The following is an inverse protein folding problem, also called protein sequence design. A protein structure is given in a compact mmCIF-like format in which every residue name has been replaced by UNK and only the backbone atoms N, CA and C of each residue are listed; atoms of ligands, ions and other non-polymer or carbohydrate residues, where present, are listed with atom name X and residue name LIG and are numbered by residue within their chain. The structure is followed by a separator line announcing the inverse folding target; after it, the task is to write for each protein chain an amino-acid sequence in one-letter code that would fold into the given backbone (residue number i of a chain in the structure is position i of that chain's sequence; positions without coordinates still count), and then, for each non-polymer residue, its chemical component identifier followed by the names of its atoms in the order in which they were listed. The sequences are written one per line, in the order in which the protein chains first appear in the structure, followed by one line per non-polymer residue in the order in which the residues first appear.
data_IF_712259565586
#
_entry.id   IF_712259565586
#
_cell.length_a   1.000
_cell.length_b   1.000
_cell.length_c   1.000
_cell.angle_alpha   90.00
_cell.angle_beta   90.00
_cell.angle_gamma   90.00
#
_symmetry.space_group_name_H-M   'P 1'
#
loop_
_entity.id
_entity.type
_entity.pdbx_description
1 polymer ?
#
# COMPACT_ATOMS: atom_id res chain seq x y z
N UNK A 1 -13.00 -1.50 1.94
CA UNK A 1 -12.98 -1.30 3.45
C UNK A 1 -13.43 -0.77 4.10
N UNK A 2 -14.40 -1.64 5.19
CA UNK A 2 -15.55 -0.71 6.11
C UNK A 2 -14.86 0.50 7.12
N UNK A 3 -15.49 1.74 7.05
CA UNK A 3 -15.36 2.66 7.54
C UNK A 3 -16.32 2.38 9.31
N UNK A 4 -15.57 2.40 10.59
CA UNK A 4 -16.37 2.39 11.43
C UNK A 4 -16.47 4.04 12.21
N UNK A 5 -17.78 4.34 11.86
CA UNK A 5 -17.90 5.23 13.00
C UNK A 5 -18.27 5.44 14.52
N UNK A 6 -17.61 5.82 15.54
CA UNK A 6 -18.08 5.52 17.11
C UNK A 6 -18.82 7.08 17.41
N UNK A 7 -20.01 6.97 17.45
CA UNK A 7 -21.13 7.38 18.08
C UNK A 7 -20.75 7.06 19.47
N UNK A 8 -20.37 8.76 20.41
CA UNK A 8 -20.18 8.71 21.70
C UNK A 8 -21.67 9.29 22.42
N UNK A 9 -22.14 8.11 23.36
CA UNK A 9 -23.40 7.91 24.41
C UNK A 9 -22.87 8.58 25.83
N UNK A 10 -23.09 10.12 25.84
CA UNK A 10 -23.07 10.85 27.28
C UNK A 10 -23.96 10.29 28.14
N UNK A 11 -23.51 10.10 29.11
CA UNK A 11 -24.54 9.45 30.27
C UNK A 11 -24.18 10.28 31.29
N UNK A 12 -25.32 12.08 32.26
CA UNK A 12 -24.80 12.84 32.62
C UNK A 12 -25.47 12.21 34.60
N UNK A 13 -24.54 12.37 35.44
CA UNK A 13 -24.93 11.80 36.79
C UNK A 13 -26.35 12.74 37.30
N UNK A 14 -26.98 12.05 37.83
CA UNK A 14 -28.49 12.71 38.12
C UNK A 14 -27.79 12.87 39.73
N UNK A 15 -28.70 13.86 40.24
CA UNK A 15 -28.62 14.40 41.58
C UNK A 15 -29.37 13.90 43.01
N UNK A 16 -29.33 14.72 43.83
CA UNK A 16 -29.55 14.52 45.35
C UNK A 16 -31.21 14.95 45.52
N UNK A 17 -31.73 13.62 46.74
CA UNK A 17 -32.91 14.05 47.67
C UNK A 17 -32.67 12.56 48.57
N UNK A 18 -32.43 12.55 49.64
CA UNK A 18 -33.41 13.19 50.88
C UNK A 18 -34.15 12.33 52.04
N UNK A 19 -33.67 12.05 52.95
CA UNK A 19 -34.63 11.72 54.44
C UNK A 19 -35.31 9.99 54.67
N UNK A 20 -34.44 9.59 55.72
CA UNK A 20 -35.10 8.59 56.54
C UNK A 20 -34.90 8.00 58.13
N UNK A 21 -35.50 8.73 58.94
CA UNK A 21 -34.86 8.68 59.91
C UNK A 21 -35.06 6.89 61.43
N UNK A 22 -34.17 6.64 61.88
CA UNK A 22 -34.64 5.65 62.81
C UNK A 22 -33.73 5.78 64.16
N UNK A 23 -34.58 6.11 65.20
CA UNK A 23 -33.27 5.60 66.58
C UNK A 23 -33.01 4.57 66.93
N UNK A 24 -32.21 4.23 67.65
CA UNK A 24 -31.93 3.12 68.03
C UNK A 24 -29.82 2.36 68.89
N UNK A 25 -30.05 3.20 69.75
CA UNK A 25 -29.19 2.21 70.80
C UNK A 25 -27.23 1.63 70.55
N UNK A 26 -26.69 2.26 71.48
CA UNK A 26 -25.60 2.02 72.31
C UNK A 26 -24.97 0.08 71.93
N UNK A 27 -23.83 -0.31 71.41
CA UNK A 27 -23.16 -1.30 72.24
C UNK A 27 -21.66 -1.13 71.41
N UNK A 28 -20.74 -0.58 72.88
CA UNK A 28 -19.48 -0.72 72.53
C UNK A 28 -18.99 -2.38 72.75
N UNK A 29 -18.08 -3.23 71.67
CA UNK A 29 -17.01 -3.80 71.76
C UNK A 29 -15.83 -3.89 70.74
N UNK A 30 -14.55 -3.43 71.65
CA UNK A 30 -13.17 -3.77 71.37
C UNK A 30 -13.60 -5.24 71.40
N UNK A 31 -13.17 -6.27 70.57
CA UNK A 31 -11.76 -7.02 70.88
C UNK A 31 -11.07 -7.10 69.76
N UNK A 32 -9.80 -6.95 70.38
CA UNK A 32 -8.53 -6.78 69.95
C UNK A 32 -8.18 -8.74 70.03
N UNK A 33 -7.72 -9.11 68.75
CA UNK A 33 -7.32 -10.44 68.51
C UNK A 33 -6.11 -10.22 67.09
N UNK A 34 -4.66 -9.89 68.15
CA UNK A 34 -3.81 -9.99 66.65
C UNK A 34 -3.74 -11.18 65.95
N UNK A 35 -3.04 -11.35 65.04
CA UNK A 35 -2.29 -12.46 64.55
C UNK A 35 -1.55 -11.81 63.18
N UNK A 36 0.16 -11.82 62.80
CA UNK A 36 0.79 -11.44 62.07
C UNK A 36 0.93 -12.38 60.86
N UNK A 37 1.58 -11.76 59.68
CA UNK A 37 1.60 -12.32 59.00
C UNK A 37 2.84 -12.84 58.26
N UNK A 38 2.71 -13.58 56.87
CA UNK A 38 3.79 -14.40 56.07
C UNK A 38 3.37 -14.25 54.82
N UNK A 39 3.89 -13.55 54.00
CA UNK A 39 6.20 -13.54 53.87
C UNK A 39 6.14 -12.01 53.30
N UNK A 40 7.11 -11.41 54.02
CA UNK A 40 7.90 -10.18 53.53
C UNK A 40 9.03 -10.67 52.47
N UNK A 41 9.00 -10.81 51.05
CA UNK A 41 10.21 -11.03 49.89
C UNK A 41 10.73 -9.29 50.62
N UNK A 42 11.68 -9.13 51.35
CA UNK A 42 12.39 -7.90 51.34
C UNK A 42 13.45 -7.82 50.00
N UNK A 43 12.87 -6.99 49.74
CA UNK A 43 13.52 -6.06 48.14
C UNK A 43 14.53 -5.18 49.22
N UNK A 44 15.37 -5.27 49.72
CA UNK A 44 16.40 -4.04 50.12
C UNK A 44 17.00 -3.80 48.90
N UNK A 45 16.04 -3.09 47.81
CA UNK A 45 16.89 -2.22 46.56
C UNK A 45 16.73 -0.56 47.74
N UNK A 46 17.54 0.27 47.46
CA UNK A 46 18.25 1.81 48.21
C UNK A 46 16.72 2.06 47.85
N UNK A 47 15.91 2.33 48.20
CA UNK A 47 14.68 3.35 48.43
C UNK A 47 15.24 5.00 48.43
N UNK A 48 16.38 5.51 47.57
CA UNK A 48 16.50 6.90 47.59
C UNK A 48 15.11 7.08 47.03
N UNK A 49 14.70 7.99 48.21
CA UNK A 49 13.14 8.50 46.75
C UNK A 49 14.01 9.87 46.45
N UNK A 50 13.33 9.78 44.86
CA UNK A 50 14.27 11.16 44.80
C UNK A 50 13.78 12.56 45.38
N UNK A 51 14.72 13.33 45.26
CA UNK A 51 14.56 14.22 45.83
C UNK A 51 13.43 15.29 45.30
N UNK A 52 12.45 15.28 45.36
CA UNK A 52 10.51 15.55 45.86
C UNK A 52 11.21 17.26 45.47
N UNK A 53 11.78 17.68 43.96
CA UNK A 53 11.18 18.71 43.23
C UNK A 53 9.76 18.75 42.66
N UNK A 54 8.80 19.52 44.12
CA UNK A 54 7.76 20.25 43.88
C UNK A 54 7.93 21.11 42.94
N UNK A 55 7.19 20.81 41.88
CA UNK A 55 7.17 21.76 40.49
C UNK A 55 5.71 22.20 41.19
N UNK A 56 5.61 23.49 40.88
CA UNK A 56 3.88 23.94 41.15
C UNK A 56 3.40 23.74 39.68
N UNK A 57 2.26 23.41 39.48
CA UNK A 57 1.73 22.52 38.24
C UNK A 57 1.54 23.71 37.93
N UNK A 58 2.00 23.78 36.33
CA UNK A 58 1.13 25.18 35.57
C UNK A 58 -0.12 24.78 35.24
N UNK A 59 -0.90 25.87 35.28
CA UNK A 59 -2.55 25.79 34.83
C UNK A 59 -2.61 25.36 33.07
N UNK A 60 -1.51 25.43 32.84
CA UNK A 60 -1.54 25.41 31.27
C UNK A 60 -0.82 24.13 30.81
N UNK A 61 -1.54 22.59 30.25
CA UNK A 61 -0.80 22.00 29.67
C UNK A 61 0.89 22.40 28.80
N UNK A 62 0.76 23.50 28.05
CA UNK A 62 1.68 23.45 26.79
C UNK A 62 2.92 24.37 27.78
N UNK A 63 3.17 24.56 28.44
CA UNK A 63 4.32 24.22 29.59
C UNK A 63 5.05 23.23 29.75
N UNK A 64 4.26 22.39 29.78
CA UNK A 64 4.89 20.79 30.07
C UNK A 64 5.12 19.74 28.74
N UNK A 65 4.10 20.62 27.51
CA UNK A 65 4.18 19.36 26.63
C UNK A 65 4.54 18.09 26.48
N UNK A 66 4.15 17.45 27.71
CA UNK A 66 4.53 16.24 27.98
C UNK A 66 3.22 15.30 27.98
N UNK A 67 3.46 14.18 27.63
CA UNK A 67 2.00 13.22 27.14
C UNK A 67 2.60 11.81 27.61
N UNK A 68 1.61 11.32 28.64
CA UNK A 68 1.69 10.36 29.26
C UNK A 68 0.81 9.43 27.96
N UNK A 69 1.03 8.34 27.84
CA UNK A 69 0.43 7.17 26.67
C UNK A 69 -0.51 6.57 27.68
N UNK A 70 -1.99 6.85 26.83
CA UNK A 70 -3.13 5.85 27.38
C UNK A 70 -2.98 4.46 26.96
N UNK A 71 -2.76 4.26 26.06
CA UNK A 71 -2.04 2.47 25.63
C UNK A 71 -0.77 1.91 26.39
N UNK A 72 -0.94 1.03 27.08
CA UNK A 72 0.18 0.26 27.38
C UNK A 72 0.79 -0.70 26.07
N UNK A 73 1.78 -1.11 26.13
CA UNK A 73 2.69 -1.66 25.24
C UNK A 73 1.77 -2.65 25.38
N UNK A 74 1.94 -3.58 24.04
CA UNK A 74 1.54 -5.06 24.07
C UNK A 74 1.90 -6.00 25.19
N UNK A 75 1.51 -7.03 25.77
CA UNK A 75 2.13 -8.01 26.58
C UNK A 75 2.87 -8.88 25.98
N UNK A 76 2.61 -9.59 24.54
CA UNK A 76 3.08 -10.00 23.49
C UNK A 76 4.45 -9.87 22.95
N UNK A 77 4.89 -8.68 23.32
CA UNK A 77 5.88 -7.73 22.76
C UNK A 77 7.67 -8.76 23.25
N UNK A 78 8.04 -9.43 22.37
CA UNK A 78 9.09 -10.15 21.97
C UNK A 78 10.24 -9.00 22.09
N UNK A 79 10.74 -8.61 23.36
CA UNK A 79 12.29 -8.01 23.05
C UNK A 79 13.06 -7.96 21.85
N UNK A 80 13.19 -9.62 21.30
CA UNK A 80 13.95 -9.88 20.19
C UNK A 80 13.57 -9.79 18.66
N UNK A 81 11.64 -9.52 18.83
CA UNK A 81 11.28 -9.40 17.30
C UNK A 81 11.41 -7.51 16.96
N UNK A 82 12.07 -7.11 16.82
CA UNK A 82 12.55 -6.02 16.07
C UNK A 82 11.58 -4.91 15.33
N UNK A 83 10.63 -5.84 14.72
CA UNK A 83 9.54 -5.05 13.71
C UNK A 83 8.29 -4.85 14.33
N UNK A 84 8.02 -6.31 15.14
CA UNK A 84 7.24 -5.94 15.93
C UNK A 84 7.01 -4.95 16.86
N UNK A 85 8.30 -4.91 17.79
CA UNK A 85 8.47 -3.73 18.55
C UNK A 85 8.39 -2.46 18.22
N UNK A 86 9.07 -2.08 17.02
CA UNK A 86 9.24 -0.97 16.10
C UNK A 86 7.52 -0.87 16.16
N UNK A 87 6.56 -1.30 15.00
CA UNK A 87 5.61 -1.14 14.78
C UNK A 87 5.27 -0.45 16.32
N UNK A 88 4.74 -1.47 16.90
CA UNK A 88 3.98 -1.13 19.01
C UNK A 88 4.99 0.45 19.40
N UNK A 89 6.02 0.73 19.29
CA UNK A 89 6.37 2.21 19.09
C UNK A 89 5.66 3.47 18.68
N UNK A 90 5.72 3.13 16.93
CA UNK A 90 5.38 3.72 15.98
C UNK A 90 3.48 3.98 16.30
N UNK A 91 3.16 3.21 16.65
CA UNK A 91 1.50 3.13 17.33
C UNK A 91 1.69 4.02 18.29
N UNK A 92 2.15 3.85 18.93
CA UNK A 92 2.20 4.75 20.84
C UNK A 92 2.36 5.87 20.35
N UNK A 93 3.74 6.41 19.57
CA UNK A 93 4.34 7.79 19.51
C UNK A 93 3.13 8.23 18.74
N UNK A 94 2.20 7.82 17.49
CA UNK A 94 1.61 8.40 16.71
C UNK A 94 0.06 8.58 17.22
N UNK A 95 -0.36 7.91 18.81
CA UNK A 95 -1.43 8.49 19.44
C UNK A 95 -1.03 9.24 20.09
N UNK A 96 -0.14 9.76 20.99
CA UNK A 96 0.70 10.55 21.42
C UNK A 96 0.31 12.03 20.95
N UNK A 97 0.99 11.84 19.38
CA UNK A 97 0.97 12.98 18.68
C UNK A 97 -0.18 13.68 18.24
N UNK A 98 -1.65 12.38 18.14
CA UNK A 98 -2.66 12.95 17.82
C UNK A 98 -3.50 13.63 19.63
N UNK A 99 -3.27 13.31 19.65
CA UNK A 99 -3.81 13.88 21.28
C UNK A 99 -3.09 15.14 21.33
N UNK A 100 -1.44 15.13 21.49
CA UNK A 100 -1.02 16.72 21.52
C UNK A 100 -1.03 17.35 20.50
N UNK A 101 -1.42 17.23 19.54
CA UNK A 101 -2.15 18.07 18.18
C UNK A 101 -3.55 18.73 18.68
N UNK A 102 -4.43 17.87 19.24
CA UNK A 102 -5.80 18.26 19.66
C UNK A 102 -5.65 19.29 21.26
N UNK A 103 -4.56 18.97 21.67
CA UNK A 103 -4.22 19.98 23.07
C UNK A 103 -3.84 21.31 22.80
N UNK A 104 -2.77 21.02 21.85
CA UNK A 104 -2.53 22.09 21.03
C UNK A 104 -3.29 23.53 20.22
N UNK A 105 -4.11 22.73 19.69
CA UNK A 105 -5.59 23.37 19.16
C UNK A 105 -6.43 24.14 19.83
N UNK A 106 -6.67 23.62 21.13
CA UNK A 106 -7.29 23.99 22.35
C UNK A 106 -6.80 24.92 22.48
N UNK A 107 -5.51 24.92 22.77
CA UNK A 107 -4.53 26.35 23.38
C UNK A 107 -4.54 27.21 22.35
N UNK A 108 -5.00 27.05 21.11
CA UNK A 108 -4.74 28.13 19.51
C UNK A 108 -3.36 28.17 20.01
N UNK A 109 -2.05 27.27 19.80
CA UNK A 109 -0.53 27.24 19.74
C UNK A 109 -0.66 26.63 18.38
N UNK A 110 0.01 27.20 17.32
CA UNK A 110 0.38 26.67 15.59
C UNK A 110 1.29 25.90 16.04
N UNK A 111 1.20 24.52 15.40
CA UNK A 111 1.93 23.47 15.73
C UNK A 111 2.29 23.22 14.11
N UNK A 112 2.05 23.65 12.74
CA UNK A 112 2.30 22.80 11.55
C UNK A 112 3.47 23.80 11.07
N UNK A 113 4.40 23.52 10.80
CA UNK A 113 6.17 24.22 10.24
C UNK A 113 4.81 25.01 8.99
N UNK A 114 5.21 26.14 8.54
CA UNK A 114 5.22 26.74 7.54
C UNK A 114 6.24 26.48 6.39
N UNK A 115 5.85 25.85 5.14
CA UNK A 115 6.63 25.72 4.31
C UNK A 115 7.76 26.91 3.73
N UNK A 116 7.42 27.99 3.78
CA UNK A 116 8.31 29.48 4.04
C UNK A 116 9.21 29.65 4.98
N UNK A 117 9.32 29.15 6.05
CA UNK A 117 9.79 29.37 7.45
C UNK A 117 11.30 28.54 7.61
N UNK A 118 12.32 28.99 6.44
CA UNK A 118 13.46 28.84 6.48
C UNK A 118 14.73 29.15 8.16
N UNK A 119 14.35 28.06 8.98
CA UNK A 119 15.46 28.06 10.13
C UNK A 119 16.81 26.99 10.03
N UNK A 120 17.40 26.90 10.89
CA UNK A 120 18.76 25.81 11.16
C UNK A 120 17.46 24.28 10.98
N UNK A 121 17.76 23.22 10.45
CA UNK A 121 17.25 21.92 10.79
C UNK A 121 18.29 21.11 11.46
N UNK A 122 18.17 20.02 12.20
CA UNK A 122 18.49 19.00 12.71
C UNK A 122 19.65 18.59 11.98
N UNK A 123 19.45 18.33 11.51
CA UNK A 123 19.95 17.63 9.88
C UNK A 123 20.06 18.71 8.46
N UNK A 124 21.60 19.09 7.99
CA UNK A 124 22.17 19.44 6.74
C UNK A 124 21.44 19.06 5.34
N UNK A 125 20.89 20.05 4.38
CA UNK A 125 20.11 19.72 3.13
C UNK A 125 21.07 18.68 2.57
N UNK A 126 22.52 19.32 2.43
CA UNK A 126 23.60 18.40 2.17
C UNK A 126 23.62 16.93 2.83
N UNK A 127 23.30 16.77 3.63
CA UNK A 127 22.93 15.38 4.37
C UNK A 127 21.68 14.98 4.09
N UNK A 128 20.42 15.41 3.62
CA UNK A 128 19.28 14.59 3.19
C UNK A 128 19.54 14.59 1.82
N UNK A 129 19.88 15.70 0.91
CA UNK A 129 19.95 15.13 -0.26
C UNK A 129 20.83 13.48 -0.72
N UNK A 130 21.95 13.58 0.09
CA UNK A 130 23.07 11.98 0.14
C UNK A 130 21.56 10.97 0.58
N UNK A 131 21.06 11.36 1.44
CA UNK A 131 19.97 9.99 1.99
C UNK A 131 18.88 10.05 0.58
N UNK A 132 18.53 10.89 -0.16
CA UNK A 132 17.57 10.83 -0.83
C UNK A 132 18.22 10.07 -2.20
N UNK A 133 19.46 10.33 -2.31
CA UNK A 133 19.72 9.87 -3.66
C UNK A 133 20.30 8.41 -3.60
N UNK A 134 20.48 7.77 -2.17
CA UNK A 134 20.64 6.70 -1.68
C UNK A 134 19.86 5.78 -1.25
N UNK A 135 18.73 6.12 -1.21
CA UNK A 135 17.24 5.79 -1.61
C UNK A 135 16.73 5.63 -2.79
N UNK A 136 17.04 6.18 -3.62
CA UNK A 136 16.21 6.67 -4.92
C UNK A 136 17.40 5.08 -5.77
N UNK A 137 18.78 4.91 -5.41
CA UNK A 137 19.88 4.06 -5.73
C UNK A 137 19.22 2.58 -5.50
N UNK A 138 18.52 2.50 -4.41
CA UNK A 138 18.43 1.45 -3.58
C UNK A 138 16.94 0.73 -4.23
N UNK A 139 15.79 1.62 -4.93
CA UNK A 139 14.81 1.14 -5.20
C UNK A 139 15.25 1.18 -6.54
N UNK A 140 16.38 1.89 -7.52
CA UNK A 140 16.88 1.78 -8.73
C UNK A 140 17.26 -0.02 -9.20
N UNK A 141 17.73 -0.31 -8.22
CA UNK A 141 18.69 -1.44 -7.86
C UNK A 141 17.57 -2.40 -7.71
N UNK A 142 16.62 -2.65 -6.77
CA UNK A 142 15.34 -3.31 -7.14
C UNK A 142 14.80 -3.47 -7.95
N UNK A 143 14.38 -2.21 -8.80
CA UNK A 143 14.10 -2.48 -10.10
C UNK A 143 14.53 -3.45 -11.13
N UNK A 144 15.93 -2.76 -11.38
CA UNK A 144 16.51 -3.67 -11.86
C UNK A 144 17.08 -5.01 -12.21
N UNK A 145 17.15 -5.44 -10.99
CA UNK A 145 16.73 -6.63 -10.72
C UNK A 145 15.61 -7.44 -10.96
N UNK A 146 14.39 -7.09 -10.86
CA UNK A 146 12.93 -7.42 -11.10
C UNK A 146 12.66 -7.45 -12.73
N UNK A 147 13.78 -6.27 -13.20
CA UNK A 147 13.91 -6.18 -14.51
C UNK A 147 14.42 -7.29 -15.64
N UNK A 148 15.13 -7.26 -14.63
CA UNK A 148 15.92 -8.53 -15.50
C UNK A 148 15.90 -10.12 -14.69
N UNK A 149 15.24 -10.00 -13.76
CA UNK A 149 14.28 -11.84 -13.73
C UNK A 149 13.57 -11.75 -14.72
N UNK A 150 12.38 -10.72 -15.09
CA UNK A 150 11.30 -10.56 -15.96
C UNK A 150 11.84 -10.83 -17.45
N UNK A 151 12.65 -9.99 -17.66
CA UNK A 151 13.79 -10.40 -19.17
C UNK A 151 14.24 -11.91 -18.74
N UNK A 152 14.69 -12.74 -18.12
CA UNK A 152 14.87 -13.71 -18.53
C UNK A 152 13.96 -14.89 -18.53
N UNK A 153 12.43 -15.02 -17.96
CA UNK A 153 11.44 -15.34 -18.01
C UNK A 153 10.60 -14.69 -19.15
N UNK A 154 10.73 -14.27 -19.96
CA UNK A 154 10.58 -14.07 -21.13
C UNK A 154 11.15 -14.75 -21.98
N UNK A 155 12.66 -14.64 -21.61
CA UNK A 155 13.14 -15.13 -22.60
C UNK A 155 13.75 -16.65 -22.62
N UNK A 156 12.65 -17.55 -21.47
CA UNK A 156 12.65 -18.88 -21.09
C UNK A 156 11.70 -19.43 -22.14
N UNK A 157 10.47 -18.45 -21.52
CA UNK A 157 8.92 -18.68 -21.98
C UNK A 157 8.54 -18.21 -23.70
N UNK A 158 9.32 -17.44 -24.09
CA UNK A 158 8.90 -16.68 -25.16
C UNK A 158 8.82 -17.39 -26.37
N UNK A 159 9.54 -18.48 -26.84
CA UNK A 159 9.20 -19.43 -27.58
C UNK A 159 7.95 -20.48 -27.34
N UNK A 160 7.58 -20.88 -26.33
CA UNK A 160 7.00 -21.40 -25.81
C UNK A 160 4.98 -20.82 -25.67
N UNK A 161 5.25 -19.74 -25.26
CA UNK A 161 4.47 -18.95 -25.60
C UNK A 161 3.54 -19.04 -26.98
N UNK A 162 4.80 -17.66 -27.78
CA UNK A 162 4.57 -18.28 -29.05
C UNK A 162 3.89 -19.30 -29.59
N UNK A 163 4.10 -20.30 -29.45
CA UNK A 163 3.81 -21.68 -29.88
C UNK A 163 2.55 -21.75 -29.40
N UNK A 164 1.90 -22.04 -28.21
CA UNK A 164 0.69 -21.61 -27.74
C UNK A 164 -0.12 -20.72 -27.85
N UNK A 165 0.27 -19.52 -28.47
CA UNK A 165 -0.81 -18.43 -29.02
C UNK A 165 -0.99 -18.75 -30.46
N UNK A 166 0.44 -19.62 -31.42
CA UNK A 166 -0.34 -20.01 -32.34
C UNK A 166 -1.25 -20.98 -32.56
N UNK A 167 -1.20 -22.35 -31.50
CA UNK A 167 -2.08 -23.09 -30.98
C UNK A 167 -3.46 -22.30 -30.75
N UNK A 168 -3.40 -22.16 -30.30
CA UNK A 168 -4.53 -21.11 -29.69
C UNK A 168 -5.83 -20.77 -30.60
N UNK A 169 -4.62 -19.87 -31.78
CA UNK A 169 -5.13 -19.32 -33.10
C UNK A 169 -6.01 -20.66 -33.87
N UNK A 170 -5.55 -21.38 -34.22
CA UNK A 170 -5.61 -22.35 -34.97
C UNK A 170 -6.86 -22.83 -34.35
N UNK A 171 -6.41 -23.70 -32.98
CA UNK A 171 -8.01 -23.95 -32.27
C UNK A 171 -9.54 -22.98 -32.67
N UNK A 172 -8.73 -21.92 -32.00
CA UNK A 172 -10.28 -20.60 -32.82
C UNK A 172 -10.68 -20.37 -33.74
N UNK A 173 -9.74 -20.83 -34.84
CA UNK A 173 -10.21 -20.91 -36.63
C UNK A 173 -11.12 -22.06 -36.32
N UNK A 174 -10.42 -22.79 -35.91
CA UNK A 174 -11.04 -24.64 -36.37
C UNK A 174 -12.43 -24.05 -35.66
N UNK A 175 -12.85 -23.84 -34.64
CA UNK A 175 -14.05 -23.53 -33.42
C UNK A 175 -15.05 -23.15 -34.07
N UNK A 176 -14.32 -21.76 -34.72
CA UNK A 176 -15.21 -20.99 -35.36
C UNK A 176 -15.59 -21.59 -36.71
N UNK A 177 -15.15 -22.04 -38.00
CA UNK A 177 -14.98 -22.70 -38.97
C UNK A 177 -16.40 -23.74 -38.75
N UNK A 178 -15.99 -24.62 -37.62
CA UNK A 178 -17.38 -25.50 -37.22
C UNK A 178 -18.79 -24.61 -36.76
N UNK A 179 -18.37 -23.63 -36.18
CA UNK A 179 -19.63 -22.94 -35.62
C UNK A 179 -20.39 -22.35 -37.00
N UNK A 180 -19.64 -21.87 -38.52
CA UNK A 180 -20.36 -21.61 -39.53
C UNK A 180 -20.74 -22.78 -40.43
N UNK A 181 -20.40 -24.07 -40.19
CA UNK A 181 -20.80 -25.06 -40.89
C UNK A 181 -21.73 -25.96 -40.54
N UNK A 182 -22.07 -25.07 -39.09
CA UNK A 182 -23.18 -25.97 -38.40
C UNK A 182 -24.49 -24.85 -38.37
N UNK A 183 -24.33 -23.60 -38.49
CA UNK A 183 -25.02 -22.54 -38.83
C UNK A 183 -25.60 -22.57 -40.09
N UNK A 184 -24.70 -22.62 -41.17
CA UNK A 184 -24.98 -23.20 -42.84
C UNK A 184 -26.05 -24.92 -42.86
N UNK A 185 -25.52 -25.71 -42.30
CA UNK A 185 -26.22 -26.55 -41.87
C UNK A 185 -27.63 -26.64 -41.04
N UNK A 186 -27.85 -26.15 -39.91
CA UNK A 186 -28.81 -25.78 -39.61
C UNK A 186 -29.97 -24.58 -39.99
N UNK A 187 -29.37 -23.86 -41.27
CA UNK A 187 -30.03 -23.46 -42.64
C UNK A 187 -30.46 -23.98 -43.49
N UNK A 188 -29.43 -24.36 -43.77
CA UNK A 188 -30.00 -25.80 -44.99
C UNK A 188 -31.00 -26.95 -44.78
N UNK A 189 -30.81 -26.47 -43.02
CA UNK A 189 -32.65 -27.78 -42.57
C UNK A 189 -33.74 -26.79 -42.86
N UNK A 190 -33.59 -25.27 -42.51
CA UNK A 190 -34.95 -24.19 -42.99
C UNK A 190 -34.51 -24.45 -43.94
N UNK A 191 -35.20 -25.14 -44.97
CA UNK A 191 -35.82 -24.87 -46.78
C UNK A 191 -36.40 -24.54 -46.64
N UNK A 192 -37.27 -22.95 -46.12
CA UNK A 192 -38.44 -22.19 -46.59
C UNK A 192 -37.24 -20.85 -46.86
N UNK A 193 -36.67 -20.68 -46.20
CA UNK A 193 -35.89 -19.58 -46.29
C UNK A 193 -34.94 -19.12 -47.27
N UNK A 194 -34.83 -20.10 -48.07
CA UNK A 194 -33.31 -20.26 -49.02
C UNK A 194 -33.51 -19.85 -50.05
N UNK A 195 -35.11 -19.70 -50.78
CA UNK A 195 -35.47 -19.06 -51.93
C UNK A 195 -35.94 -17.32 -52.38
N UNK A 196 -35.78 -16.95 -50.91
CA UNK A 196 -35.82 -15.41 -50.66
C UNK A 196 -35.19 -14.91 -50.79
N UNK A 197 -33.60 -15.12 -50.23
CA UNK A 197 -32.31 -14.21 -50.19
C UNK A 197 -31.66 -14.59 -51.43
N UNK A 198 -31.46 -16.00 -52.25
CA UNK A 198 -30.21 -16.46 -53.65
C UNK A 198 -31.09 -15.40 -54.77
N UNK A 199 -32.44 -14.98 -54.70
CA UNK A 199 -32.80 -14.07 -55.84
C UNK A 199 -31.95 -12.55 -55.87
N UNK A 200 -31.14 -12.31 -54.59
CA UNK A 200 -30.75 -11.31 -54.93
C UNK A 200 -29.19 -10.99 -55.00
N UNK A 201 -28.24 -12.27 -55.19
CA UNK A 201 -26.98 -12.39 -54.72
C UNK A 201 -26.72 -12.56 -56.66
N UNK A 202 -27.57 -12.42 -57.82
CA UNK A 202 -26.97 -12.96 -58.90
C UNK A 202 -27.12 -11.80 -60.30
N UNK A 203 -27.79 -10.39 -59.80
CA UNK A 203 -27.45 -8.76 -60.22
C UNK A 203 -26.60 -7.83 -60.09
N UNK A 204 -25.59 -8.69 -60.32
CA UNK A 204 -24.13 -7.17 -59.81
C UNK A 204 -23.23 -7.82 -60.74
N UNK A 205 -23.39 -8.16 -61.88
CA UNK A 205 -22.37 -8.54 -63.19
C UNK A 205 -22.93 -7.71 -64.33
N UNK A 206 -22.21 -5.98 -64.32
CA UNK A 206 -22.10 -5.37 -65.06
C UNK A 206 -22.16 -3.85 -64.86
N UNK A 207 -20.78 -3.78 -65.04
CA UNK A 207 -20.42 -2.40 -65.02
C UNK A 207 -18.95 -2.25 -64.87
N UNK A 208 -17.85 -2.67 -65.93
CA UNK A 208 -16.62 -2.31 -65.70
C UNK A 208 -16.46 -0.40 -65.40
N UNK A 209 -16.09 -0.20 -64.17
CA UNK A 209 -14.38 1.01 -64.16
C UNK A 209 -13.64 0.41 -63.11
N UNK A 210 -12.42 0.11 -64.09
CA UNK A 210 -11.79 0.29 -63.04
C UNK A 210 -11.17 1.48 -62.35
N UNK A 211 -10.97 0.96 -61.04
CA UNK A 211 -10.69 1.52 -59.99
C UNK A 211 -9.09 1.79 -59.99
N UNK A 212 -8.59 3.19 -60.23
CA UNK A 212 -7.01 3.90 -60.20
C UNK A 212 -6.63 3.31 -58.87
N UNK A 213 -5.91 1.97 -58.68
CA UNK A 213 -5.19 1.99 -57.39
C UNK A 213 -4.57 3.12 -57.59
N UNK A 214 -4.40 4.32 -56.89
CA UNK A 214 -3.54 5.06 -56.45
C UNK A 214 -2.39 4.35 -56.04
N UNK A 215 -0.51 3.98 -56.62
CA UNK A 215 0.25 3.77 -55.83
C UNK A 215 0.90 4.21 -54.29
N UNK A 216 0.32 3.83 -53.42
CA UNK A 216 0.86 4.24 -52.80
C UNK A 216 2.31 3.59 -52.30
N UNK A 217 3.31 4.37 -51.73
CA UNK A 217 4.36 4.11 -51.95
C UNK A 217 5.10 2.90 -51.17
N UNK A 218 5.32 1.86 -51.89
CA UNK A 218 6.11 0.54 -50.85
C UNK A 218 7.02 1.27 -50.46
N UNK A 219 6.79 1.08 -48.62
CA UNK A 219 7.74 1.01 -47.65
C UNK A 219 8.25 -0.11 -48.03
N UNK A 220 9.61 -0.26 -48.07
CA UNK A 220 10.82 -0.60 -48.78
C UNK A 220 11.40 -1.68 -47.00
N UNK A 221 10.95 -2.97 -47.62
CA UNK A 221 11.09 -4.04 -46.92
C UNK A 221 12.09 -4.06 -45.56
N UNK A 222 11.09 -3.84 -44.35
CA UNK A 222 11.67 -4.15 -43.09
C UNK A 222 11.92 -5.52 -42.46
N UNK A 223 12.46 -6.30 -43.72
CA UNK A 223 13.27 -7.72 -43.25
C UNK A 223 14.58 -7.17 -42.44
N UNK A 224 14.41 -8.24 -40.92
CA UNK A 224 15.50 -7.69 -39.74
C UNK A 224 17.17 -8.78 -40.54
N UNK A 225 17.66 -8.15 -41.03
CA UNK A 225 18.95 -8.57 -42.19
C UNK A 225 19.26 -9.08 -43.55
N UNK A 226 19.22 -7.90 -43.90
CA UNK A 226 19.61 -7.42 -45.05
C UNK A 226 19.56 -6.44 -46.00
N UNK A 227 20.14 -5.02 -45.97
CA UNK A 227 20.06 -3.94 -46.57
C UNK A 227 21.27 -2.99 -46.47
N UNK A 228 22.58 -3.13 -47.12
CA UNK A 228 23.03 -2.88 -47.87
C UNK A 228 23.44 -1.18 -47.36
N UNK A 229 23.93 -0.73 -46.33
CA UNK A 229 24.98 0.56 -45.79
C UNK A 229 26.14 0.22 -46.07
N UNK A 230 26.68 1.13 -47.72
CA UNK A 230 27.64 1.65 -47.51
C UNK A 230 28.24 2.64 -46.51
N UNK A 231 29.69 2.49 -45.77
CA UNK A 231 30.32 3.13 -45.18
C UNK A 231 29.87 2.97 -43.82
N UNK A 232 30.63 1.88 -43.06
CA UNK A 232 31.00 1.91 -41.79
C UNK A 232 31.31 0.77 -41.17
N UNK A 233 32.71 -0.48 -41.53
CA UNK A 233 33.05 -1.72 -40.84
C UNK A 233 33.50 -1.13 -39.93
N UNK A 234 32.67 -2.00 -38.98
CA UNK A 234 33.41 -1.75 -37.52
C UNK A 234 33.72 -2.29 -37.73
N UNK A 235 35.45 -2.18 -36.33
CA UNK A 235 36.21 -3.36 -36.54
C UNK A 235 35.76 -4.16 -35.64
N UNK A 236 36.56 -5.21 -35.88
CA UNK A 236 36.34 -6.90 -35.40
C UNK A 236 37.00 -6.53 -33.90
N UNK A 237 37.02 -7.33 -33.17
CA UNK A 237 37.45 -7.66 -31.60
C UNK A 237 38.71 -7.45 -31.08
N UNK A 238 39.47 -7.89 -31.74
CA UNK A 238 41.02 -7.63 -31.84
C UNK A 238 40.98 -6.50 -31.84
N UNK A 239 40.76 -5.24 -32.32
CA UNK A 239 41.21 -3.96 -32.48
C UNK A 239 40.87 -3.11 -30.87
N UNK A 240 39.87 -3.51 -30.12
CA UNK A 240 39.72 -3.26 -28.49
C UNK A 240 40.58 -3.41 -27.97
N UNK A 241 42.01 -4.54 -27.89
CA UNK A 241 43.00 -4.51 -26.15
C UNK A 241 44.29 -3.82 -26.52
N UNK A 242 44.01 -2.86 -27.54
CA UNK A 242 45.36 -1.80 -27.65
C UNK A 242 44.95 -0.47 -27.54
N UNK A 243 44.36 0.28 -26.31
CA UNK A 243 45.02 1.36 -25.99
C UNK A 243 44.70 1.35 -24.34
#
# INVERSE_FOLDING_TARGET
MPVYDVAAKKKRPAGASSNGASEGEVNQHETKTKNKPLSKEKDEGVQESPAVVEFSEPAQWVERMALTSTRSLPADLNADDDPKREEAFIQQALLSVARGLSLLEEANVPWKRPADYYAEMYKSDVQMNRIAEAMESSKARIEARAHRRAMKDQKKYGKEVQAEVLRQRAKYKRDMGERITEWRRKRKGNGELRDILDDNENDNNTGGRAARKERAPQAKNLRPGGGRSAGKRRPGKNARRRQ
#
